data_IF_027905575644
#
_entry.id   IF_027905575644
#
_cell.length_a   1.000
_cell.length_b   1.000
_cell.length_c   1.000
_cell.angle_alpha   90.00
_cell.angle_beta   90.00
_cell.angle_gamma   90.00
#
_symmetry.space_group_name_H-M   'P 1'
#
loop_
_entity.id
_entity.type
_entity.pdbx_description
1 polymer ?
#
# COMPACT_ATOMS: atom_id res chain seq x y z
N UNK A 1 2.01 15.78 29.15
CA UNK A 1 2.38 16.48 27.61
C UNK A 1 3.42 16.15 26.92
N UNK A 2 4.37 16.22 27.71
CA UNK A 2 5.82 15.76 26.74
C UNK A 2 6.31 14.39 26.41
N UNK A 3 5.72 13.35 27.16
CA UNK A 3 5.79 12.13 26.60
C UNK A 3 5.09 12.25 25.33
N UNK A 4 3.90 12.33 25.12
CA UNK A 4 3.33 12.72 24.11
C UNK A 4 3.63 13.32 22.76
N UNK A 5 4.61 14.31 22.60
CA UNK A 5 5.42 15.15 21.89
C UNK A 5 6.48 13.70 21.22
N UNK A 6 7.01 13.08 21.87
CA UNK A 6 8.44 12.18 21.59
C UNK A 6 7.56 10.90 21.20
N UNK A 7 6.12 10.65 21.54
CA UNK A 7 5.64 8.96 20.35
C UNK A 7 5.45 10.20 18.66
N UNK A 8 4.72 11.26 18.64
CA UNK A 8 4.89 11.13 17.33
C UNK A 8 6.01 11.62 16.43
N UNK A 9 7.06 12.05 17.06
CA UNK A 9 8.37 12.02 16.84
C UNK A 9 8.90 10.36 16.33
N UNK A 10 8.68 9.46 17.61
CA UNK A 10 8.62 8.03 17.42
C UNK A 10 7.72 7.33 15.78
N UNK A 11 6.76 7.88 15.73
CA UNK A 11 6.00 7.21 14.90
C UNK A 11 6.37 8.14 13.13
N UNK A 12 6.82 9.63 13.53
CA UNK A 12 6.99 10.01 11.82
C UNK A 12 8.24 9.32 11.67
N UNK A 13 9.14 9.36 12.30
CA UNK A 13 10.37 7.91 12.10
C UNK A 13 10.32 6.79 11.92
N UNK A 14 9.38 6.44 12.53
CA UNK A 14 8.85 4.78 12.34
C UNK A 14 8.41 4.73 11.03
N UNK A 15 7.48 5.96 10.22
CA UNK A 15 6.96 6.12 9.34
C UNK A 15 8.45 6.47 7.75
N UNK A 16 9.39 6.83 8.10
CA UNK A 16 10.17 7.11 7.40
C UNK A 16 11.09 5.79 7.02
N UNK A 17 11.40 4.67 8.07
CA UNK A 17 11.60 3.75 7.74
C UNK A 17 10.96 2.71 7.56
N UNK A 18 9.85 2.97 6.96
CA UNK A 18 8.81 2.07 6.07
C UNK A 18 8.44 2.71 5.33
N UNK A 19 8.90 3.74 4.71
CA UNK A 19 8.81 4.36 3.24
C UNK A 19 9.90 3.86 2.91
N UNK A 20 11.48 3.60 3.39
CA UNK A 20 12.66 3.33 2.95
C UNK A 20 12.44 1.88 2.78
N UNK A 21 11.98 0.84 3.73
CA UNK A 21 11.64 -0.69 3.35
C UNK A 21 11.04 -0.74 2.55
N UNK A 22 9.56 0.06 2.08
CA UNK A 22 8.69 0.09 0.97
C UNK A 22 9.67 0.01 -0.44
N UNK A 23 9.74 1.21 -0.87
CA UNK A 23 10.97 1.73 -1.78
C UNK A 23 12.05 0.20 -1.90
N UNK A 24 13.08 0.24 -1.22
CA UNK A 24 13.31 -0.69 -1.05
C UNK A 24 13.00 -2.08 -1.64
N UNK A 25 12.64 -2.67 -1.16
CA UNK A 25 11.94 -4.21 -1.46
C UNK A 25 11.38 -3.82 -2.69
N UNK A 26 10.04 -2.62 -3.14
CA UNK A 26 9.61 -2.55 -4.20
C UNK A 26 10.76 -2.85 -5.62
N UNK A 27 11.52 -2.34 -5.42
CA UNK A 27 12.09 -1.86 -6.41
C UNK A 27 13.29 -3.26 -6.27
N UNK A 28 13.36 -4.17 -5.16
CA UNK A 28 14.15 -5.58 -5.01
C UNK A 28 13.39 -6.56 -6.17
N UNK A 29 11.74 -6.45 -5.54
CA UNK A 29 11.02 -7.43 -6.14
C UNK A 29 10.98 -7.23 -7.91
N UNK A 30 11.13 -5.86 -8.07
CA UNK A 30 10.73 -5.35 -10.00
C UNK A 30 11.94 -5.75 -10.54
N UNK A 31 13.02 -5.49 -9.66
CA UNK A 31 14.73 -5.84 -10.45
C UNK A 31 14.39 -7.59 -10.28
N UNK A 32 14.29 -8.45 -9.13
CA UNK A 32 14.31 -10.02 -9.41
C UNK A 32 13.24 -10.61 -10.52
N UNK A 33 12.03 -9.51 -10.30
CA UNK A 33 11.30 -10.17 -11.81
C UNK A 33 11.62 -9.80 -12.97
N UNK A 34 12.41 -9.23 -13.59
CA UNK A 34 13.77 -9.13 -14.29
C UNK A 34 14.13 -10.06 -14.91
N UNK A 35 14.71 -11.27 -14.09
CA UNK A 35 15.58 -11.78 -14.03
C UNK A 35 15.00 -13.43 -14.20
N UNK A 36 13.99 -13.53 -13.39
CA UNK A 36 13.17 -15.01 -13.61
C UNK A 36 13.11 -15.27 -14.73
N UNK A 37 13.85 -15.35 -15.72
CA UNK A 37 13.54 -15.32 -17.19
C UNK A 37 13.29 -16.68 -17.54
N UNK A 38 13.33 -18.38 -16.58
CA UNK A 38 13.95 -19.10 -16.91
C UNK A 38 12.28 -20.38 -15.93
N UNK A 39 11.49 -19.85 -14.87
CA UNK A 39 10.94 -20.87 -14.21
C UNK A 39 9.34 -20.59 -15.31
N UNK A 40 8.52 -21.50 -15.20
CA UNK A 40 7.62 -22.22 -15.64
C UNK A 40 6.53 -20.76 -15.90
N UNK A 41 5.92 -20.53 -17.56
CA UNK A 41 4.86 -19.63 -17.15
C UNK A 41 3.61 -19.48 -16.15
N UNK A 42 3.48 -20.15 -15.71
CA UNK A 42 2.51 -20.09 -14.31
C UNK A 42 2.79 -19.65 -13.76
N UNK A 43 3.70 -19.57 -12.87
CA UNK A 43 4.65 -18.59 -11.78
C UNK A 43 5.27 -17.35 -11.97
N UNK A 44 4.83 -16.62 -13.24
CA UNK A 44 5.08 -15.05 -13.96
C UNK A 44 4.56 -14.44 -12.86
N UNK A 45 4.99 -13.14 -12.40
CA UNK A 45 4.21 -12.16 -11.74
C UNK A 45 3.38 -11.46 -12.54
N UNK A 46 2.24 -11.54 -12.24
CA UNK A 46 0.98 -10.87 -13.25
C UNK A 46 1.22 -9.12 -13.42
N UNK A 47 1.40 -8.49 -14.29
CA UNK A 47 1.63 -7.26 -14.65
C UNK A 47 0.67 -6.50 -13.50
N UNK A 48 -0.43 -6.87 -12.88
CA UNK A 48 -1.20 -5.95 -11.87
C UNK A 48 -0.77 -5.90 -10.93
N UNK A 49 0.22 -7.05 -10.35
CA UNK A 49 0.81 -7.00 -9.35
C UNK A 49 1.85 -6.22 -9.23
N UNK A 50 2.59 -6.43 -10.27
CA UNK A 50 3.88 -5.06 -10.92
C UNK A 50 3.31 -3.87 -10.36
N UNK A 51 2.25 -3.63 -10.97
CA UNK A 51 1.31 -2.10 -10.84
C UNK A 51 1.31 -1.84 -9.72
N UNK A 52 0.70 -3.02 -9.13
CA UNK A 52 0.20 -2.88 -7.47
C UNK A 52 1.74 -2.50 -6.65
N UNK A 53 2.55 -3.15 -6.64
CA UNK A 53 4.13 -2.74 -6.29
C UNK A 53 4.59 -1.58 -6.46
N UNK A 54 4.62 -1.01 -8.20
CA UNK A 54 5.16 0.29 -8.37
C UNK A 54 4.17 1.25 -7.56
N UNK A 55 2.59 1.16 -7.48
CA UNK A 55 1.74 2.19 -7.23
C UNK A 55 2.24 2.70 -5.50
N UNK A 56 2.40 1.49 -4.45
CA UNK A 56 2.94 1.41 -3.34
C UNK A 56 4.48 2.06 -3.41
N UNK A 57 5.39 1.16 -3.77
CA UNK A 57 7.05 2.01 -4.31
C UNK A 57 6.59 3.63 -4.15
N UNK A 58 5.81 4.14 -5.40
CA UNK A 58 6.10 5.32 -5.67
C UNK A 58 5.23 6.30 -5.27
N UNK A 59 4.08 5.85 -4.33
CA UNK A 59 3.55 6.84 -3.38
C UNK A 59 4.16 6.60 -2.09
N UNK A 60 5.00 5.52 -1.62
CA UNK A 60 5.80 5.81 -0.62
C UNK A 60 6.83 6.70 -0.93
N UNK A 61 7.53 7.59 -1.88
CA UNK A 61 8.79 7.71 -1.95
C UNK A 61 7.78 9.31 -2.58
N UNK A 62 6.77 9.62 -2.62
CA UNK A 62 5.99 10.81 -3.24
C UNK A 62 5.81 11.48 -1.70
N UNK A 63 5.26 10.62 -0.58
CA UNK A 63 4.88 11.01 0.69
C UNK A 63 5.84 10.98 1.51
N UNK A 64 7.37 10.60 1.42
CA UNK A 64 8.53 11.00 2.37
C UNK A 64 9.07 12.39 2.61
N UNK A 65 8.78 13.26 1.65
CA UNK A 65 9.32 14.75 1.80
C UNK A 65 8.15 15.33 2.80
N UNK A 66 7.01 14.44 2.70
CA UNK A 66 6.05 15.46 3.94
C UNK A 66 6.24 14.70 5.19
N UNK A 67 6.60 13.08 5.86
CA UNK A 67 6.91 13.25 7.01
C UNK A 67 8.35 13.17 7.31
N UNK A 68 9.46 13.86 6.29
CA UNK A 68 10.96 14.48 6.53
C UNK A 68 10.82 15.81 6.78
N UNK A 69 9.65 16.80 6.54
CA UNK A 69 8.83 17.73 6.69
C UNK A 69 8.55 17.78 8.57
N UNK A 70 7.90 16.99 8.97
CA UNK A 70 6.76 17.18 10.07
C UNK A 70 8.28 16.46 10.93
N UNK A 71 8.92 15.47 10.18
CA UNK A 71 10.21 15.14 11.53
C UNK A 71 11.38 16.22 11.78
N UNK A 72 11.60 16.95 10.49
CA UNK A 72 12.38 18.18 11.03
C UNK A 72 12.17 19.43 11.37
N UNK A 73 10.93 19.94 10.90
CA UNK A 73 9.88 20.67 11.50
C UNK A 73 8.99 20.37 12.95
N UNK A 74 9.48 19.34 13.71
CA UNK A 74 8.67 18.95 15.06
C UNK A 74 9.16 19.88 16.09
N UNK A 75 7.76 20.41 16.62
CA UNK A 75 7.62 21.47 17.63
C UNK A 75 7.84 20.87 19.37
N UNK A 76 8.69 20.81 20.50
CA UNK A 76 7.75 20.33 21.40
C UNK A 76 6.73 21.02 22.00
N UNK A 77 6.35 21.93 21.45
CA UNK A 77 4.92 23.40 21.74
C UNK A 77 3.80 22.88 20.78
N UNK A 78 4.21 21.97 19.60
CA UNK A 78 2.84 21.65 19.22
C UNK A 78 2.47 22.83 18.23
N UNK A 79 3.13 23.80 17.70
CA UNK A 79 3.24 24.45 16.52
C UNK A 79 4.15 23.91 15.75
N UNK A 80 4.02 23.54 14.28
CA UNK A 80 4.51 23.38 13.22
C UNK A 80 5.36 24.76 12.92
N UNK A 81 6.55 25.36 12.60
CA UNK A 81 6.68 26.79 12.36
C UNK A 81 6.86 26.40 10.67
N UNK A 82 5.68 26.10 10.11
CA UNK A 82 5.72 25.72 9.00
C UNK A 82 5.26 26.52 7.87
N UNK A 83 5.46 26.68 7.31
CA UNK A 83 4.96 27.33 6.18
C UNK A 83 3.39 26.54 5.59
N UNK A 84 1.82 27.35 5.71
CA UNK A 84 0.59 26.50 5.82
C UNK A 84 0.21 26.28 4.02
N UNK A 85 1.05 26.82 3.43
CA UNK A 85 0.74 26.25 1.33
C UNK A 85 2.13 24.73 1.55
N UNK A 86 3.27 25.12 2.15
CA UNK A 86 4.39 23.91 1.96
C UNK A 86 3.09 22.94 3.12
N UNK A 87 2.42 22.90 3.76
CA UNK A 87 2.16 21.73 4.60
C UNK A 87 0.60 21.04 3.56
N UNK A 88 0.29 21.77 2.93
CA UNK A 88 -0.81 21.38 2.30
C UNK A 88 -0.23 20.69 1.11
N UNK A 89 0.68 21.41 0.45
CA UNK A 89 1.25 21.00 -0.94
C UNK A 89 2.11 19.25 -0.35
N UNK A 90 2.65 19.14 0.31
CA UNK A 90 3.41 18.01 0.88
C UNK A 90 2.73 17.19 1.31
N UNK A 91 1.46 17.81 1.77
CA UNK A 91 0.00 15.98 2.63
C UNK A 91 -0.53 16.10 1.57
N UNK A 92 -0.87 16.54 0.42
CA UNK A 92 -1.39 16.30 -0.90
C UNK A 92 -1.09 14.89 -1.15
N UNK A 93 0.36 14.70 -1.10
CA UNK A 93 1.05 13.31 -1.92
C UNK A 93 1.15 12.04 -0.33
N UNK A 94 0.98 12.55 0.52
CA UNK A 94 0.68 11.75 1.82
C UNK A 94 -0.80 11.03 1.70
N UNK A 95 -1.63 12.25 1.26
CA UNK A 95 -3.20 11.93 0.87
C UNK A 95 -3.58 10.47 0.43
N UNK A 96 -2.92 11.40 -1.62
CA UNK A 96 -2.83 10.43 -2.38
C UNK A 96 -2.15 8.55 -2.27
N UNK A 97 -1.15 8.97 -1.72
CA UNK A 97 -0.74 7.68 -1.21
C UNK A 97 -1.57 6.46 -0.39
N UNK A 98 -2.01 7.31 0.79
CA UNK A 98 -2.65 6.85 1.93
C UNK A 98 -4.43 6.45 1.20
N UNK A 99 -4.68 6.88 -0.06
CA UNK A 99 -5.98 6.75 -0.33
C UNK A 99 -5.84 5.66 -1.97
N UNK A 100 -4.68 5.60 -2.73
CA UNK A 100 -4.19 4.78 -3.13
C UNK A 100 -4.43 3.30 -2.49
N UNK A 101 -3.63 3.04 -1.72
CA UNK A 101 -3.49 1.89 -0.60
C UNK A 101 -4.87 0.72 -1.13
N UNK A 102 -5.71 0.76 -0.89
CA UNK A 102 -6.72 0.44 -0.34
C UNK A 102 -7.31 -0.04 -2.06
N UNK A 103 -6.96 1.21 -2.99
CA UNK A 103 -7.48 0.67 -4.18
C UNK A 103 -6.60 -0.50 -5.08
N UNK A 104 -5.24 -0.13 -4.97
CA UNK A 104 -4.34 -0.88 -5.33
C UNK A 104 -4.76 -2.50 -4.92
N UNK A 105 -5.11 -2.47 -3.52
CA UNK A 105 -5.36 -4.01 -3.13
C UNK A 105 -6.75 -4.71 -3.79
N UNK A 106 -7.59 -3.82 -4.21
CA UNK A 106 -9.27 -3.60 -4.70
C UNK A 106 -9.13 -4.36 -5.94
N UNK A 107 -8.40 -3.86 -6.62
CA UNK A 107 -7.70 -4.17 -8.19
C UNK A 107 -6.77 -5.61 -8.27
N UNK A 108 -6.43 -5.38 -7.45
CA UNK A 108 -5.42 -7.36 -6.97
C UNK A 108 -5.98 -7.82 -7.13
N UNK A 109 -7.04 -7.95 -5.80
CA UNK A 109 -7.81 -8.73 -5.41
C UNK A 109 -8.89 -9.00 -6.02
N UNK A 110 -9.38 -8.15 -6.92
CA UNK A 110 -10.66 -8.11 -8.25
C UNK A 110 -9.80 -9.11 -9.43
N UNK A 111 -8.98 -8.77 -10.43
CA UNK A 111 -8.32 -9.36 -10.76
C UNK A 111 -7.76 -11.31 -10.32
N UNK A 112 -7.48 -11.52 -9.05
CA UNK A 112 -7.35 -12.44 -9.00
C UNK A 112 -8.67 -13.68 -8.65
N UNK A 113 -9.80 -13.16 -8.59
CA UNK A 113 -10.85 -13.70 -8.15
C UNK A 113 -11.27 -13.85 -9.83
N UNK A 114 -11.42 -13.31 -10.76
CA UNK A 114 -11.59 -13.26 -12.14
C UNK A 114 -10.67 -14.46 -12.46
N UNK A 115 -9.46 -13.98 -12.35
CA UNK A 115 -8.66 -15.60 -12.72
C UNK A 115 -9.16 -16.51 -12.05
N UNK A 116 -9.61 -16.96 -11.17
CA UNK A 116 -9.81 -18.16 -10.37
C UNK A 116 -11.09 -18.43 -10.95
N UNK A 117 -12.15 -17.31 -10.92
CA UNK A 117 -13.67 -17.86 -11.04
C UNK A 117 -13.88 -17.83 -13.19
N UNK A 118 -13.49 -17.72 -13.66
CA UNK A 118 -12.92 -17.49 -14.96
C UNK A 118 -11.77 -17.49 -15.83
N UNK A 119 -10.99 -18.54 -16.13
CA UNK A 119 -9.43 -18.68 -16.28
C UNK A 119 -9.62 -18.68 -17.84
N UNK A 120 -10.38 -19.49 -18.72
CA UNK A 120 -10.84 -19.07 -19.95
C UNK A 120 -10.89 -17.67 -20.67
N UNK A 121 -11.83 -17.25 -19.87
CA UNK A 121 -11.94 -15.64 -19.99
C UNK A 121 -10.64 -14.53 -19.85
N UNK A 122 -10.19 -14.74 -18.82
CA UNK A 122 -8.80 -14.15 -18.26
C UNK A 122 -7.80 -14.05 -18.71
N UNK A 123 -7.50 -15.77 -19.53
CA UNK A 123 -6.32 -16.13 -20.48
C UNK A 123 -6.83 -15.67 -21.68
N UNK A 124 -7.75 -15.69 -22.26
CA UNK A 124 -7.71 -15.17 -23.58
C UNK A 124 -7.89 -13.68 -24.18
N UNK A 125 -8.77 -12.77 -23.00
CA UNK A 125 -8.86 -11.30 -23.18
C UNK A 125 -8.46 -10.76 -22.06
N UNK A 126 -8.87 -11.21 -20.79
CA UNK A 126 -8.72 -9.88 -19.81
C UNK A 126 -7.47 -9.80 -19.34
N UNK A 127 -6.42 -10.76 -19.15
CA UNK A 127 -5.06 -10.63 -18.96
C UNK A 127 -4.08 -8.92 -19.39
N UNK A 128 -4.39 -9.06 -20.79
CA UNK A 128 -3.87 -8.12 -21.22
C UNK A 128 -4.48 -6.76 -20.67
N UNK A 129 -5.56 -7.05 -21.26
CA UNK A 129 -6.36 -5.27 -20.71
C UNK A 129 -7.16 -5.20 -19.22
N UNK A 130 -6.61 -5.83 -18.24
CA UNK A 130 -6.88 -5.51 -16.82
C UNK A 130 -5.72 -4.62 -16.15
N UNK A 131 -4.35 -4.76 -16.60
CA UNK A 131 -3.23 -3.93 -16.40
C UNK A 131 -3.45 -2.42 -16.59
N UNK A 132 -4.18 -2.01 -17.90
CA UNK A 132 -4.69 -0.75 -18.17
C UNK A 132 -5.63 -0.36 -17.24
N UNK A 133 -6.86 -1.34 -17.32
CA UNK A 133 -7.94 -0.84 -16.62
C UNK A 133 -7.66 -0.54 -14.59
N UNK A 134 -6.42 -1.25 -14.61
CA UNK A 134 -6.10 -1.09 -13.15
C UNK A 134 -5.40 0.62 -13.18
N UNK A 135 -4.14 0.72 -14.18
CA UNK A 135 -3.63 2.20 -14.49
C UNK A 135 -4.71 3.14 -14.78
N UNK A 136 -6.07 2.95 -15.25
CA UNK A 136 -7.04 4.01 -15.51
C UNK A 136 -7.53 4.43 -13.95
N UNK A 137 -7.93 3.28 -13.32
CA UNK A 137 -8.30 3.63 -11.99
C UNK A 137 -7.76 4.28 -11.21
N UNK A 138 -6.27 4.05 -11.03
CA UNK A 138 -5.25 4.65 -10.13
C UNK A 138 -5.45 5.65 -10.75
N UNK A 139 -5.03 6.52 -11.85
CA UNK A 139 -5.30 8.12 -12.38
C UNK A 139 -6.31 8.66 -12.10
N UNK A 140 -7.76 8.14 -11.82
CA UNK A 140 -8.77 8.75 -11.72
C UNK A 140 -9.74 9.15 -10.27
N UNK A 141 -8.45 7.92 -9.45
CA UNK A 141 -8.09 8.10 -7.77
C UNK A 141 -7.14 9.20 -7.04
N UNK A 142 -6.51 9.52 -8.54
CA UNK A 142 -5.42 10.58 -7.98
C UNK A 142 -5.91 11.65 -8.34
N UNK A 143 -6.58 12.26 -9.09
CA UNK A 143 -7.62 13.01 -9.43
C UNK A 143 -8.49 13.44 -8.53
N UNK A 144 -9.50 12.21 -8.36
CA UNK A 144 -10.49 12.45 -7.24
C UNK A 144 -9.52 12.94 -5.94
N UNK A 145 -9.03 12.71 -5.65
CA UNK A 145 -8.06 12.93 -3.99
C UNK A 145 -7.59 14.05 -4.31
N UNK A 146 -6.74 14.54 -5.52
CA UNK A 146 -6.60 16.27 -5.66
C UNK A 146 -7.31 17.21 -5.95
N UNK A 147 -9.02 16.70 -6.29
CA UNK A 147 -9.81 17.61 -6.39
C UNK A 147 -10.26 18.27 -5.24
N UNK A 148 -10.33 17.34 -4.66
CA UNK A 148 -10.95 16.80 -2.71
C UNK A 148 -9.82 18.00 -2.25
N UNK A 149 -8.55 17.87 -2.03
CA UNK A 149 -7.53 19.39 -1.22
C UNK A 149 -7.29 20.32 -2.49
N UNK A 150 -7.27 20.44 -3.81
CA UNK A 150 -7.71 22.10 -4.55
C UNK A 150 -8.60 22.60 -3.88
N UNK A 151 -9.82 22.53 -3.66
CA UNK A 151 -10.73 22.98 -2.83
C UNK A 151 -10.61 23.48 -1.46
N UNK A 152 -9.93 23.25 -0.97
CA UNK A 152 -9.59 23.88 0.14
C UNK A 152 -8.74 25.41 -0.13
N UNK A 153 -8.54 25.73 -1.36
CA UNK A 153 -7.61 27.05 -1.87
C UNK A 153 -8.52 28.01 -2.18
N UNK A 154 -8.72 28.89 -1.65
CA UNK A 154 -7.74 29.43 -0.68
C UNK A 154 -7.35 29.20 0.55
N UNK A 155 -6.50 28.88 1.44
CA UNK A 155 -6.24 28.29 2.48
C UNK A 155 -6.77 29.67 3.34
N UNK A 156 -7.45 29.44 4.50
CA UNK A 156 -7.21 29.84 6.02
C UNK A 156 -6.10 29.77 6.59
N UNK A 157 -5.16 30.63 6.89
CA UNK A 157 -4.20 30.76 6.93
C UNK A 157 -3.65 30.62 7.81
N UNK A 158 -4.63 31.26 9.34
CA UNK A 158 -4.62 31.41 10.58
C UNK A 158 -4.92 29.93 11.27
N UNK A 159 -6.27 29.62 11.03
CA UNK A 159 -6.36 27.99 10.83
C UNK A 159 -5.43 27.07 10.88
N UNK A 160 -4.92 27.02 9.77
CA UNK A 160 -3.49 26.14 8.93
C UNK A 160 -2.44 26.45 10.32
N UNK A 161 -1.67 27.84 10.84
CA UNK A 161 -0.74 27.96 11.75
C UNK A 161 -0.99 26.89 12.93
N UNK A 162 -2.41 26.94 13.14
CA UNK A 162 -2.26 26.02 14.31
C UNK A 162 -2.33 24.61 14.12
N UNK A 163 -2.61 24.08 13.04
CA UNK A 163 -2.52 22.40 12.53
C UNK A 163 -0.96 21.96 12.67
N UNK A 164 -1.26 20.97 13.51
CA UNK A 164 0.40 20.10 13.32
C UNK A 164 -0.24 18.94 12.16
N UNK A 165 -1.16 18.91 11.87
CA UNK A 165 -1.29 17.62 10.83
C UNK A 165 -2.15 17.83 10.12
N UNK A 166 -1.36 17.86 8.46
CA UNK A 166 -2.82 17.91 7.43
C UNK A 166 -4.14 17.59 7.28
N UNK A 167 -4.24 16.95 8.42
CA UNK A 167 -6.11 16.37 8.39
C UNK A 167 -6.98 17.56 9.15
N UNK A 168 -5.90 18.25 9.46
CA UNK A 168 -6.25 19.51 10.47
C UNK A 168 -6.52 21.10 9.43
N UNK A 169 -6.00 20.71 8.06
CA UNK A 169 -6.33 21.71 6.89
C UNK A 169 -7.45 21.39 6.17
N UNK A 170 -7.13 20.14 6.10
CA UNK A 170 -8.60 19.38 5.00
C UNK A 170 -9.86 19.48 6.07
N UNK A 171 -10.89 20.60 5.24
CA UNK A 171 -12.47 20.94 6.26
C UNK A 171 -13.09 19.47 6.26
N UNK A 172 -13.77 19.63 7.57
CA UNK A 172 -14.35 18.07 8.01
C UNK A 172 -15.31 17.21 6.88
N UNK A 173 -16.08 18.32 6.08
CA UNK A 173 -17.12 17.27 4.94
C UNK A 173 -15.76 16.67 4.18
N UNK A 174 -14.67 17.25 3.40
CA UNK A 174 -14.09 16.79 2.61
C UNK A 174 -13.43 15.67 3.06
N UNK A 175 -12.75 15.68 4.09
CA UNK A 175 -12.26 14.45 5.33
C UNK A 175 -12.83 13.27 5.18
N UNK A 176 -14.28 13.77 5.61
CA UNK A 176 -15.32 12.56 5.60
C UNK A 176 -15.73 12.11 4.18
N UNK A 177 -15.74 12.64 2.98
CA UNK A 177 -15.95 12.35 2.01
C UNK A 177 -15.03 11.34 1.65
N UNK A 178 -13.69 11.54 1.61
CA UNK A 178 -12.76 10.53 1.43
C UNK A 178 -12.55 9.56 1.94
N UNK A 179 -12.69 9.61 3.51
CA UNK A 179 -13.29 8.58 4.61
C UNK A 179 -14.33 6.89 4.09
N UNK A 180 -15.21 8.37 3.72
CA UNK A 180 -16.35 6.94 2.46
C UNK A 180 -16.14 6.40 1.84
N UNK A 181 -15.30 7.22 1.01
CA UNK A 181 -14.90 6.61 -0.55
C UNK A 181 -13.69 5.28 -0.22
N UNK A 182 -12.66 5.77 1.14
CA UNK A 182 -11.62 5.04 1.06
C UNK A 182 -12.58 3.38 2.19
N UNK A 183 -13.58 3.78 2.81
CA UNK A 183 -14.24 2.56 3.69
C UNK A 183 -15.08 2.02 2.61
N UNK A 184 -15.73 2.27 1.83
CA UNK A 184 -16.64 2.00 0.31
C UNK A 184 -15.56 0.83 -0.27
N UNK A 185 -14.23 1.59 -1.05
CA UNK A 185 -13.53 0.45 -1.22
C UNK A 185 -12.75 -0.28 -0.06
N UNK A 186 -12.54 -0.15 0.64
CA UNK A 186 -12.20 -1.37 1.80
C UNK A 186 -13.43 -2.07 2.28
N UNK A 187 -14.66 -2.07 1.97
CA UNK A 187 -15.85 -2.98 2.37
C UNK A 187 -15.47 -3.55 1.10
N UNK A 188 -15.01 -3.53 -0.34
CA UNK A 188 -15.28 -4.25 -1.36
C UNK A 188 -14.15 -5.52 -1.38
N UNK A 189 -12.86 -4.46 -0.71
CA UNK A 189 -11.77 -5.34 -0.42
C UNK A 189 -12.55 -7.05 0.34
N UNK A 190 -12.79 -6.61 1.32
CA UNK A 190 -13.15 -7.69 2.45
C UNK A 190 -14.29 -8.76 1.86
N UNK A 191 -15.07 -8.16 1.16
CA UNK A 191 -16.24 -9.05 0.63
C UNK A 191 -15.34 -9.76 -0.86
N UNK A 192 -14.93 -8.99 -1.56
CA UNK A 192 -13.85 -9.75 -2.62
C UNK A 192 -12.71 -10.86 -2.37
N UNK A 193 -12.23 -10.32 -0.90
CA UNK A 193 -11.31 -11.41 -0.33
C UNK A 193 -11.90 -12.72 0.27
N UNK A 194 -12.62 -12.31 0.97
CA UNK A 194 -14.30 -13.68 1.12
C UNK A 194 -14.28 -14.53 0.30
N UNK A 195 -14.43 -13.91 -0.83
CA UNK A 195 -15.07 -14.86 -2.36
C UNK A 195 -13.91 -15.19 -2.81
N UNK A 196 -12.58 -15.10 -2.80
CA UNK A 196 -11.09 -14.93 -3.19
C UNK A 196 -10.92 -16.58 -2.59
N UNK A 197 -11.27 -16.39 -0.61
CA UNK A 197 -10.82 -17.32 0.13
C UNK A 197 -11.48 -18.62 -0.42
N UNK A 198 -12.92 -18.49 -0.78
CA UNK A 198 -14.10 -19.54 -0.89
C UNK A 198 -13.48 -20.33 -2.46
N UNK A 199 -13.73 -19.31 -3.28
CA UNK A 199 -12.54 -19.70 -4.57
C UNK A 199 -11.73 -20.77 -4.78
N UNK A 200 -10.69 -20.12 -3.71
CA UNK A 200 -9.50 -20.76 -3.71
C UNK A 200 -9.49 -22.41 -2.72
N UNK A 201 -10.11 -22.63 -2.24
CA UNK A 201 -10.91 -23.76 -1.58
C UNK A 201 -11.53 -25.03 -2.76
N UNK A 202 -12.22 -23.96 -3.40
CA UNK A 202 -12.57 -24.81 -4.25
C UNK A 202 -11.92 -25.85 -5.71
N UNK A 203 -10.57 -24.99 -5.73
CA UNK A 203 -10.19 -24.61 -6.90
C UNK A 203 -7.93 -25.18 -6.33
N UNK A 204 -8.21 -26.21 -5.70
CA UNK A 204 -7.12 -26.73 -4.69
C UNK A 204 -5.79 -26.00 -5.03
N UNK A 205 -5.62 -24.68 -5.29
CA UNK A 205 -4.50 -24.49 -5.80
C UNK A 205 -3.45 -23.58 -4.78
N UNK A 206 -2.84 -24.18 -3.65
CA UNK A 206 -1.44 -23.65 -2.78
C UNK A 206 -0.20 -22.97 -3.83
N UNK A 207 -0.80 -22.45 -4.68
CA UNK A 207 0.49 -21.98 -5.19
C UNK A 207 1.02 -20.70 -4.55
N UNK A 208 2.38 -20.04 -5.26
CA UNK A 208 2.84 -18.68 -4.63
C UNK A 208 2.23 -17.47 -4.70
N UNK A 209 0.77 -17.50 -5.78
CA UNK A 209 0.20 -16.20 -6.42
C UNK A 209 -0.44 -16.15 -4.95
N UNK A 210 -1.07 -17.67 -4.90
CA UNK A 210 -2.35 -17.40 -3.47
C UNK A 210 -2.05 -17.28 -2.43
N UNK A 211 -0.81 -17.54 -1.79
CA UNK A 211 -0.19 -17.16 -0.27
C UNK A 211 -0.22 -16.04 -0.71
N UNK A 212 0.56 -15.16 -1.57
CA UNK A 212 0.68 -13.79 -1.66
C UNK A 212 -0.49 -12.84 -1.06
N UNK A 213 -1.23 -13.36 -2.06
CA UNK A 213 -3.06 -12.58 -1.95
C UNK A 213 -3.31 -12.96 -0.65
N UNK A 214 -3.27 -14.07 -0.09
CA UNK A 214 -4.09 -13.93 1.41
C UNK A 214 -3.19 -13.28 2.41
N UNK A 215 -2.20 -13.34 2.38
CA UNK A 215 -1.18 -12.62 3.18
C UNK A 215 -1.16 -11.09 2.99
N UNK A 216 -1.68 -10.80 1.62
CA UNK A 216 -1.81 -9.29 1.48
C UNK A 216 -3.28 -8.94 2.00
N UNK A 217 -4.49 -9.57 1.65
CA UNK A 217 -5.71 -9.56 2.84
C UNK A 217 -5.60 -9.63 3.83
N UNK A 218 -5.01 -10.48 4.62
CA UNK A 218 -4.89 -10.47 5.86
C UNK A 218 -4.15 -9.31 6.64
N UNK A 219 -3.21 -8.62 6.03
CA UNK A 219 -2.49 -7.14 6.48
C UNK A 219 -3.76 -6.04 6.37
N UNK A 220 -4.42 -6.01 5.54
CA UNK A 220 -5.03 -4.89 4.45
C UNK A 220 -6.51 -5.41 5.72
N UNK A 221 -7.15 -6.11 6.19
CA UNK A 221 -8.08 -6.19 7.35
C UNK A 221 -7.49 -5.53 8.18
N UNK A 222 -6.17 -6.33 8.79
CA UNK A 222 -5.65 -5.85 10.16
C UNK A 222 -5.19 -4.59 10.29
N UNK A 223 -4.41 -3.94 9.09
CA UNK A 223 -3.43 -2.78 9.63
C UNK A 223 -4.21 -1.61 8.82
N UNK A 224 -5.60 -1.48 7.85
CA UNK A 224 -5.70 -0.80 7.26
C UNK A 224 -7.56 -0.47 7.60
N UNK A 225 -8.24 -1.64 7.33
CA UNK A 225 -9.62 -1.59 7.45
C UNK A 225 -10.18 -2.06 8.78
N UNK A 226 -9.74 -2.75 9.14
CA UNK A 226 -10.49 -2.77 10.85
C UNK A 226 -10.73 -1.34 11.55
N UNK A 227 -8.87 -0.90 11.90
CA UNK A 227 -8.46 0.46 12.58
C UNK A 227 -9.34 1.89 11.73
N UNK A 228 -10.12 1.69 10.48
CA UNK A 228 -10.18 2.58 9.36
C UNK A 228 -11.67 2.61 10.10
N UNK A 229 -12.59 1.61 10.29
CA UNK A 229 -13.72 1.74 10.64
C UNK A 229 -14.04 1.73 12.13
N UNK A 230 -13.09 1.15 12.76
CA UNK A 230 -12.89 1.82 14.24
C UNK A 230 -12.98 2.87 14.79
N UNK A 231 -12.40 3.84 13.94
CA UNK A 231 -11.73 5.24 13.83
C UNK A 231 -13.18 6.00 13.08
N UNK A 232 -13.93 5.27 11.92
CA UNK A 232 -15.16 5.74 11.94
C UNK A 232 -16.38 6.14 12.57
N UNK A 233 -17.21 4.28 13.17
CA UNK A 233 -17.52 4.46 14.15
C UNK A 233 -17.70 5.47 15.42
N UNK A 234 -16.39 5.21 15.73
CA UNK A 234 -16.19 6.52 16.96
C UNK A 234 -16.72 7.63 16.53
N UNK A 235 -15.86 8.55 15.42
CA UNK A 235 -16.25 9.94 14.79
C UNK A 235 -17.47 10.06 14.54
N UNK A 236 -18.36 9.07 13.85
CA UNK A 236 -19.72 8.81 14.03
C UNK A 236 -20.95 8.79 15.41
N UNK A 237 -20.07 8.38 16.06
CA UNK A 237 -21.29 8.29 17.29
C UNK A 237 -20.94 9.12 18.15
N UNK A 238 -19.12 9.07 18.33
CA UNK A 238 -19.35 10.70 19.70
C UNK A 238 -18.94 12.29 19.30
N UNK A 239 -19.21 12.49 17.09
CA UNK A 239 -18.66 13.56 16.77
C UNK A 239 -17.08 14.25 16.82
N UNK A 240 -16.67 13.74 18.11
CA UNK A 240 -15.18 14.40 18.42
C UNK A 240 -14.22 13.36 17.01
N UNK A 241 -13.73 14.11 16.49
CA UNK A 241 -12.45 13.73 15.86
C UNK A 241 -11.47 13.22 16.81
N UNK A 242 -12.01 11.76 16.51
CA UNK A 242 -10.31 10.93 17.02
C UNK A 242 -8.91 11.78 17.40
N UNK A 243 -8.46 11.91 18.48
CA UNK A 243 -7.59 12.96 18.72
C UNK A 243 -5.79 12.95 17.72
N UNK A 244 -5.79 13.62 17.89
CA UNK A 244 -4.20 13.70 17.04
C UNK A 244 -3.32 12.51 17.13
N UNK A 245 -3.39 11.79 18.26
CA UNK A 245 -3.08 10.62 18.51
C UNK A 245 -3.93 9.35 17.27
N UNK A 246 -4.69 9.48 17.59
CA UNK A 246 -5.37 8.07 16.91
C UNK A 246 -5.11 8.50 15.31
N UNK A 247 -5.45 9.71 14.90
CA UNK A 247 -4.47 10.32 13.75
C UNK A 247 -3.86 10.27 12.99
N UNK A 248 -2.37 9.69 13.75
CA UNK A 248 -1.28 9.14 13.60
C UNK A 248 -0.70 7.82 13.40
N UNK A 249 -2.03 7.40 14.24
CA UNK A 249 -1.75 5.03 14.58
C UNK A 249 -2.10 4.91 13.43
N UNK A 250 -3.54 5.73 12.32
CA UNK A 250 -4.03 4.70 11.55
C UNK A 250 -2.97 4.87 9.94
N UNK A 251 -2.34 5.94 9.75
CA UNK A 251 -1.23 6.51 8.91
C UNK A 251 -0.13 5.30 9.24
N UNK A 252 -0.03 5.35 10.45
CA UNK A 252 1.38 4.56 11.01
C UNK A 252 1.21 3.31 10.75
N UNK A 253 0.35 2.30 10.92
CA UNK A 253 -0.40 1.07 10.71
C UNK A 253 -0.83 1.05 9.22
N UNK A 254 -0.89 1.83 8.76
CA UNK A 254 -0.98 1.68 7.26
C UNK A 254 0.09 1.62 6.17
N UNK A 255 0.88 2.32 6.88
CA UNK A 255 2.73 2.44 6.11
C UNK A 255 3.51 1.43 6.58
N UNK A 256 2.47 0.39 8.02
CA UNK A 256 3.35 -0.64 8.01
C UNK A 256 2.47 -1.67 7.51
N UNK A 257 1.15 -1.93 7.39
CA UNK A 257 0.84 -2.49 6.65
C UNK A 257 2.12 -2.49 4.97
N UNK A 258 2.39 -1.85 4.46
CA UNK A 258 2.55 -1.60 3.10
C UNK A 258 4.19 -2.20 3.51
N UNK A 259 5.10 -2.15 4.54
CA UNK A 259 5.99 -2.34 4.28
C UNK A 259 6.31 -3.52 4.81
N UNK A 260 5.36 -4.62 5.38
CA UNK A 260 5.20 -5.83 6.52
C UNK A 260 5.13 -6.72 4.36
N UNK A 261 3.86 -6.12 3.90
CA UNK A 261 3.55 -7.04 2.46
C UNK A 261 4.78 -6.74 1.75
N UNK A 262 5.35 -5.82 1.58
CA UNK A 262 6.13 -5.39 0.31
C UNK A 262 7.72 -6.50 1.11
N UNK A 263 8.34 -6.36 2.12
CA UNK A 263 8.95 -7.19 2.98
C UNK A 263 8.84 -8.82 2.56
N UNK A 264 7.67 -8.97 2.68
CA UNK A 264 7.51 -10.60 2.51
C UNK A 264 7.20 -10.71 1.24
N UNK A 265 6.19 -9.95 0.32
CA UNK A 265 6.97 -10.29 -1.50
C UNK A 265 8.16 -10.69 -1.68
N UNK A 266 9.15 -9.45 -1.02
CA UNK A 266 10.86 -9.48 -1.75
C UNK A 266 11.43 -10.47 -0.96
N UNK A 267 11.03 -11.40 0.11
CA UNK A 267 11.48 -12.65 1.01
C UNK A 267 11.02 -13.72 -0.04
N UNK A 268 9.30 -13.74 -0.46
CA UNK A 268 8.78 -15.31 -1.16
C UNK A 268 9.87 -14.88 -2.59
N UNK A 269 9.75 -13.96 -2.82
CA UNK A 269 10.59 -14.13 -4.03
C UNK A 269 12.02 -14.21 -4.05
N UNK A 270 13.08 -14.14 -3.21
CA UNK A 270 14.12 -14.21 -2.78
C UNK A 270 14.60 -15.59 -2.80
N UNK A 271 13.58 -16.33 -1.92
CA UNK A 271 13.72 -17.98 -1.69
C UNK A 271 13.59 -18.82 -2.82
N UNK A 272 12.66 -18.43 -3.31
CA UNK A 272 12.30 -18.64 -5.05
C UNK A 272 14.05 -19.23 -5.83
N UNK A 273 14.27 -17.77 -5.76
CA UNK A 273 15.96 -17.29 -6.42
C UNK A 273 17.10 -18.03 -6.48
N UNK A 274 17.18 -18.09 -4.70
CA UNK A 274 18.30 -18.64 -4.34
C UNK A 274 18.65 -20.21 -4.08
N UNK A 275 17.04 -21.10 -4.06
CA UNK A 275 16.83 -22.24 -4.20
C UNK A 275 17.11 -23.01 -6.21
N UNK A 276 16.89 -22.13 -6.52
CA UNK A 276 16.97 -22.29 -7.86
C UNK A 276 18.58 -22.09 -7.96
N UNK A 277 19.46 -21.59 -7.62
CA UNK A 277 20.91 -20.91 -7.70
C UNK A 277 21.61 -22.29 -6.97
N UNK A 278 21.03 -22.71 -5.66
CA UNK A 278 21.55 -23.79 -5.24
C UNK A 278 21.25 -25.37 -6.25
N UNK A 279 20.56 -24.85 -6.82
CA UNK A 279 19.52 -26.52 -7.96
C UNK A 279 20.66 -26.43 -9.02
N UNK A 280 20.84 -25.19 -9.65
CA UNK A 280 21.71 -25.11 -10.89
C UNK A 280 23.02 -25.77 -10.32
N UNK A 281 23.53 -24.82 -9.16
CA UNK A 281 25.26 -25.28 -8.57
C UNK A 281 25.16 -26.59 -8.11
N UNK A 282 24.13 -27.59 -8.01
CA UNK A 282 24.17 -28.84 -7.41
C UNK A 282 23.97 -29.84 -8.72
N UNK A 283 23.55 -29.55 -9.93
CA UNK A 283 23.66 -29.85 -10.88
C UNK A 283 24.69 -30.16 -11.56
N UNK A 284 25.30 -28.86 -11.95
CA UNK A 284 26.63 -28.78 -12.32
C UNK A 284 28.06 -29.45 -11.40
N UNK A 285 27.47 -30.01 -10.04
CA UNK A 285 28.74 -30.45 -9.63
C UNK A 285 28.27 -32.37 -9.87
N UNK A 286 27.14 -32.95 -10.33
CA UNK A 286 26.54 -34.20 -10.77
C UNK A 286 26.65 -34.76 -12.06
N UNK A 287 27.15 -33.75 -12.65
CA UNK A 287 27.63 -34.68 -13.91
C UNK A 287 28.99 -35.45 -13.62
N UNK A 288 29.39 -36.84 -13.43
CA UNK A 288 30.32 -37.53 -13.41
C UNK A 288 31.05 -37.27 -15.21
N UNK A 289 32.31 -36.70 -15.04
CA UNK A 289 33.35 -37.63 -15.95
C UNK A 289 33.43 -38.67 -16.35
N UNK A 290 32.33 -39.29 -17.09
CA UNK A 290 32.67 -40.47 -18.12
C UNK A 290 33.23 -39.76 -19.66
N UNK A 291 34.87 -39.57 -19.20
CA UNK A 291 35.63 -40.16 -20.28
C UNK A 291 35.50 -41.30 -20.17
N UNK A 292 35.85 -41.91 -21.68
CA UNK A 292 36.36 -42.43 -22.80
C UNK A 292 37.11 -43.52 -22.41
N UNK A 293 36.73 -44.99 -22.74
CA UNK A 293 37.84 -45.93 -23.03
C UNK A 293 37.17 -46.49 -24.26
#
# INVERSE_FOLDING_TARGET
MEYMNYLYLAFYIGILAFHATTIFCTFLVIYCSKYDNKSTKLDRISSSFIIFLGSRGFGALLATPYHLYLTVYWSKEGHTNSEPYAHLWLGLWMLIHWSLSTVSASLLTLERCIALTFPLLYNSRLAKGFPRFSLICFVLWIIFAAFHVLREIPLDVEKSRSCQLFSCIIGKHQALTLQYAKFGVGGLNVLGSCYLILAMKQNNGDKLKNSVVKFTIAMDIFLDVIPSFAHYIFVTVTGIPLGVYVAQLIPFLQFLNVAVCSVYYSWRLTRKTSWFWLKVHHVQQVSPANTTT
#
